data_IF_534416088074
#
_entry.id   IF_534416088074
#
_cell.length_a   1.000
_cell.length_b   1.000
_cell.length_c   1.000
_cell.angle_alpha   90.00
_cell.angle_beta   90.00
_cell.angle_gamma   90.00
#
_symmetry.space_group_name_H-M   'P 1'
#
loop_
_entity.id
_entity.type
_entity.pdbx_description
1 polymer ?
#
# COMPACT_ATOMS: atom_id res chain seq x y z
N UNK A 1 -48.20 49.27 -24.34
CA UNK A 1 -48.87 48.53 -24.39
C UNK A 1 -48.79 46.82 -24.59
N UNK A 2 -48.06 46.03 -23.61
CA UNK A 2 -49.11 46.21 -22.04
C UNK A 2 -47.83 45.29 -21.00
N UNK A 3 -47.55 45.82 -20.16
CA UNK A 3 -47.11 45.35 -19.07
C UNK A 3 -47.54 44.12 -18.15
N UNK A 4 -46.47 43.65 -17.67
CA UNK A 4 -46.44 43.03 -15.99
C UNK A 4 -46.91 41.13 -16.21
N UNK A 5 -46.39 40.59 -14.94
CA UNK A 5 -45.39 39.84 -14.14
C UNK A 5 -44.49 39.55 -14.15
N UNK A 6 -43.33 39.66 -13.76
CA UNK A 6 -42.18 38.84 -13.06
C UNK A 6 -42.57 38.08 -11.85
N UNK A 7 -42.83 36.59 -12.03
CA UNK A 7 -42.72 35.63 -10.69
C UNK A 7 -41.37 35.28 -10.29
N UNK A 8 -40.23 36.06 -9.51
CA UNK A 8 -40.01 35.33 -8.38
C UNK A 8 -40.44 34.18 -7.72
N UNK A 9 -40.27 32.78 -8.52
CA UNK A 9 -40.01 31.57 -8.03
C UNK A 9 -38.57 31.43 -7.14
N UNK A 10 -38.87 31.83 -5.36
CA UNK A 10 -38.08 31.74 -4.67
C UNK A 10 -37.95 30.24 -4.51
N UNK A 11 -37.00 29.36 -5.68
CA UNK A 11 -37.06 27.75 -5.28
C UNK A 11 -35.99 28.50 -3.75
N UNK A 12 -36.87 27.87 -2.78
CA UNK A 12 -36.21 27.45 -1.13
C UNK A 12 -35.47 26.41 -1.75
N UNK A 13 -34.22 26.18 -2.31
CA UNK A 13 -33.21 25.23 -2.29
C UNK A 13 -32.88 24.78 -0.95
N UNK A 14 -33.59 23.16 -0.98
CA UNK A 14 -33.09 22.43 0.44
C UNK A 14 -31.54 22.59 0.07
N UNK A 15 -31.36 22.79 2.21
CA UNK A 15 -29.58 22.53 2.28
C UNK A 15 -29.34 21.36 1.30
N UNK A 16 -27.86 20.91 1.27
CA UNK A 16 -27.60 20.45 0.25
C UNK A 16 -27.44 19.19 1.45
N UNK A 17 -27.82 18.02 0.74
CA UNK A 17 -28.01 16.97 1.62
C UNK A 17 -27.25 16.13 2.50
N UNK A 18 -27.11 16.44 4.00
CA UNK A 18 -25.75 16.26 4.16
C UNK A 18 -24.86 15.20 4.19
N UNK A 19 -24.00 15.59 3.59
CA UNK A 19 -23.07 14.73 2.73
C UNK A 19 -22.64 13.46 4.36
N UNK A 20 -22.85 12.81 4.22
CA UNK A 20 -22.44 11.79 5.34
C UNK A 20 -22.95 10.13 5.04
N UNK A 21 -21.78 9.60 5.01
CA UNK A 21 -21.13 8.50 5.23
C UNK A 21 -21.27 6.94 6.55
N UNK A 22 -21.54 5.78 6.48
CA UNK A 22 -21.51 5.32 7.94
C UNK A 22 -19.88 4.89 7.63
N UNK A 23 -19.28 4.55 8.61
CA UNK A 23 -17.39 4.43 8.98
C UNK A 23 -17.79 2.98 8.28
N UNK A 24 -18.64 1.88 8.07
CA UNK A 24 -18.05 0.72 7.44
C UNK A 24 -17.88 1.08 5.82
N UNK A 25 -19.23 1.98 5.25
CA UNK A 25 -18.99 2.26 4.12
C UNK A 25 -17.58 2.46 3.48
N UNK A 26 -16.93 3.64 4.32
CA UNK A 26 -16.65 4.69 4.22
C UNK A 26 -14.89 4.14 4.26
N UNK A 27 -14.67 2.74 5.22
CA UNK A 27 -13.52 2.06 5.27
C UNK A 27 -13.13 1.20 3.60
N UNK A 28 -14.79 0.36 3.38
CA UNK A 28 -14.74 -0.38 2.29
C UNK A 28 -13.91 0.61 1.05
N UNK A 29 -14.31 1.99 1.18
CA UNK A 29 -14.22 3.42 0.26
C UNK A 29 -12.93 2.90 0.01
N UNK A 30 -12.05 3.53 0.83
CA UNK A 30 -10.68 3.97 1.24
C UNK A 30 -9.97 2.28 0.67
N UNK A 31 -9.98 1.22 1.37
CA UNK A 31 -9.78 -0.12 0.59
C UNK A 31 -10.37 -0.47 -0.82
N UNK A 32 -11.28 0.15 -1.26
CA UNK A 32 -11.23 0.16 -2.90
C UNK A 32 -10.26 0.89 -3.60
N UNK A 33 -10.43 2.44 -2.86
CA UNK A 33 -9.18 3.10 -3.36
C UNK A 33 -7.56 2.53 -3.61
N UNK A 34 -7.24 2.02 -2.42
CA UNK A 34 -6.10 1.18 -2.44
C UNK A 34 -6.37 0.21 -1.59
N UNK A 35 -6.06 -1.38 -2.28
CA UNK A 35 -5.92 -2.13 -0.88
C UNK A 35 -5.20 -2.29 -0.05
N UNK A 36 -5.42 -2.53 1.17
CA UNK A 36 -4.68 -3.20 1.71
C UNK A 36 -4.02 -4.46 1.99
N UNK A 37 -4.11 -5.32 0.73
CA UNK A 37 -3.60 -6.26 0.61
C UNK A 37 -1.73 -6.28 -0.25
N UNK A 38 -2.18 -4.68 -0.54
CA UNK A 38 -0.83 -4.38 -1.40
C UNK A 38 0.11 -3.73 0.23
N UNK A 39 -0.28 -3.72 1.23
CA UNK A 39 1.11 -3.34 2.01
C UNK A 39 1.84 -4.18 2.74
N UNK A 40 3.09 -3.52 3.43
CA UNK A 40 3.75 -4.58 3.64
C UNK A 40 4.01 -5.30 4.67
N UNK A 41 4.21 -6.83 4.64
CA UNK A 41 3.89 -7.99 5.73
C UNK A 41 4.01 -7.36 7.33
N UNK A 42 5.00 -6.58 7.35
CA UNK A 42 5.09 -5.79 8.71
C UNK A 42 4.48 -4.77 9.01
N UNK A 43 3.99 -4.35 8.22
CA UNK A 43 2.96 -3.12 8.19
C UNK A 43 1.83 -2.97 9.22
N UNK A 44 1.21 -2.36 10.09
CA UNK A 44 0.31 -2.12 10.63
C UNK A 44 -1.18 -1.01 9.89
N UNK A 45 -2.12 -1.43 8.58
CA UNK A 45 -2.77 -0.53 8.12
C UNK A 45 -3.98 -0.98 8.13
N UNK A 46 -4.90 -0.35 7.89
CA UNK A 46 -6.39 -0.29 8.17
C UNK A 46 -7.03 0.44 9.44
N UNK A 47 -8.17 0.13 9.64
CA UNK A 47 -9.11 1.03 10.72
C UNK A 47 -8.57 0.33 12.26
N UNK A 48 -7.81 1.72 12.76
CA UNK A 48 -6.59 1.20 14.27
C UNK A 48 -7.19 1.78 15.25
N UNK A 49 -8.63 2.99 14.96
CA UNK A 49 -8.98 3.15 16.52
C UNK A 49 -10.79 3.05 15.59
N UNK A 50 -11.52 2.32 15.93
CA UNK A 50 -12.84 2.57 15.71
C UNK A 50 -13.64 2.95 17.07
N UNK A 51 -14.41 3.80 16.42
CA UNK A 51 -15.72 4.02 17.71
C UNK A 51 -16.79 3.20 17.68
N UNK A 52 -17.62 3.03 18.49
CA UNK A 52 -18.80 2.43 18.97
C UNK A 52 -20.08 2.51 17.70
N UNK A 53 -20.46 1.44 16.63
CA UNK A 53 -21.55 1.99 16.09
C UNK A 53 -22.88 2.11 16.77
N UNK A 54 -23.94 2.87 16.14
CA UNK A 54 -23.52 3.57 15.03
C UNK A 54 -22.59 4.39 14.96
N UNK A 55 -21.99 4.72 13.61
CA UNK A 55 -20.91 6.11 13.54
C UNK A 55 -20.86 6.28 12.10
N UNK A 56 -21.34 7.75 11.72
CA UNK A 56 -21.85 8.27 10.38
C UNK A 56 -20.16 9.35 10.36
N UNK A 57 -19.85 9.38 9.64
CA UNK A 57 -18.32 10.37 8.98
C UNK A 57 -19.28 11.17 8.00
N UNK A 58 -18.71 12.84 8.52
CA UNK A 58 -18.80 13.90 7.89
C UNK A 58 -17.78 14.63 7.75
N UNK A 59 -16.81 14.70 8.54
CA UNK A 59 -15.32 15.02 7.94
C UNK A 59 -14.75 13.94 8.01
N UNK A 60 -13.14 13.87 7.21
CA UNK A 60 -12.03 12.90 7.01
C UNK A 60 -11.14 13.99 6.91
N UNK A 61 -10.29 13.82 8.43
CA UNK A 61 -8.77 14.64 8.43
C UNK A 61 -7.96 13.72 7.93
N UNK A 62 -7.19 14.31 7.06
CA UNK A 62 -5.66 13.98 6.56
C UNK A 62 -4.81 14.41 7.25
N UNK A 63 -4.03 14.08 7.69
CA UNK A 63 -2.44 13.46 8.33
C UNK A 63 -1.15 12.97 7.71
N UNK A 64 -0.14 13.56 7.55
CA UNK A 64 0.94 12.30 7.64
C UNK A 64 1.49 12.26 8.76
N UNK A 65 1.86 12.73 9.89
CA UNK A 65 1.88 12.47 11.00
C UNK A 65 1.10 12.68 12.32
N UNK A 66 0.56 12.19 13.11
CA UNK A 66 -0.56 12.22 14.31
C UNK A 66 -0.06 12.62 15.14
N UNK A 67 0.39 13.67 15.39
CA UNK A 67 0.96 13.98 16.95
C UNK A 67 -0.45 14.69 17.76
N UNK A 68 0.36 15.19 19.00
CA UNK A 68 -0.71 15.63 19.74
C UNK A 68 -1.40 17.19 19.75
N UNK A 69 -0.75 17.75 19.27
CA UNK A 69 -0.88 19.36 18.49
C UNK A 69 -1.96 18.86 16.89
N UNK A 70 -1.61 17.41 15.78
CA UNK A 70 -2.73 17.41 15.21
C UNK A 70 -3.59 17.05 15.80
N UNK A 71 -4.27 16.04 16.39
CA UNK A 71 -5.05 15.39 17.46
C UNK A 71 -5.81 16.80 17.99
N UNK A 72 -5.58 17.57 18.31
CA UNK A 72 -6.11 18.69 18.90
C UNK A 72 -6.81 19.66 17.72
N UNK A 73 -6.44 20.00 16.54
CA UNK A 73 -6.65 20.56 15.32
C UNK A 73 -7.75 19.28 14.84
N UNK A 74 -7.65 18.16 14.48
CA UNK A 74 -8.52 17.47 14.09
C UNK A 74 -10.17 17.57 15.13
N UNK A 75 -10.03 17.58 16.55
CA UNK A 75 -10.60 18.15 17.38
C UNK A 75 -11.91 19.21 16.96
N UNK A 76 -10.43 20.03 17.15
CA UNK A 76 -11.13 21.34 16.97
C UNK A 76 -12.13 21.28 15.34
N UNK A 77 -11.36 21.07 14.18
CA UNK A 77 -12.48 20.75 12.71
C UNK A 77 -13.29 19.85 12.90
N UNK A 78 -13.94 19.13 13.91
CA UNK A 78 -14.95 18.13 14.12
C UNK A 78 -14.52 16.93 13.44
N UNK A 79 -13.72 16.12 13.23
CA UNK A 79 -13.12 15.26 12.39
C UNK A 79 -13.90 14.39 13.11
N UNK A 80 -14.53 12.98 12.18
CA UNK A 80 -15.02 12.00 12.29
C UNK A 80 -14.47 10.90 12.17
N UNK A 81 -13.40 10.62 11.06
CA UNK A 81 -12.59 9.95 11.07
C UNK A 81 -10.96 10.72 11.15
N UNK A 82 -10.01 10.16 11.26
CA UNK A 82 -9.01 10.06 10.97
C UNK A 82 -7.80 9.60 9.64
N UNK A 83 -7.37 9.69 9.14
CA UNK A 83 -6.27 9.19 8.31
C UNK A 83 -5.02 9.84 8.50
N UNK A 84 -4.64 9.08 9.51
CA UNK A 84 -2.73 9.09 9.45
C UNK A 84 -2.06 8.19 8.60
N UNK A 85 -1.71 9.07 7.52
CA UNK A 85 -0.48 8.35 6.84
C UNK A 85 0.07 7.50 7.16
N UNK A 86 1.19 7.97 8.53
CA UNK A 86 1.92 6.88 9.56
C UNK A 86 0.94 6.33 10.18
N UNK A 87 1.15 4.99 10.92
CA UNK A 87 0.22 4.60 11.94
C UNK A 87 0.37 5.15 13.10
N UNK A 88 -0.33 5.58 14.11
CA UNK A 88 -0.13 6.24 15.32
C UNK A 88 0.50 4.83 16.17
N UNK A 89 -0.64 3.31 16.25
CA UNK A 89 0.05 2.36 16.79
C UNK A 89 0.90 1.79 15.56
N UNK A 90 1.93 1.77 15.71
CA UNK A 90 2.54 0.79 14.67
C UNK A 90 3.31 -0.33 15.63
N UNK A 91 3.26 0.06 16.92
CA UNK A 91 3.46 -1.45 17.95
C UNK A 91 2.57 -1.63 18.53
N UNK A 92 1.89 -3.14 18.96
CA UNK A 92 0.79 -3.79 19.59
C UNK A 92 0.76 -2.55 20.88
N UNK A 93 0.09 -2.50 21.50
CA UNK A 93 -0.46 -1.48 22.85
C UNK A 93 -1.00 -2.52 23.77
N UNK A 94 -0.26 -2.86 24.87
CA UNK A 94 -0.67 -3.88 26.10
C UNK A 94 -1.60 -2.86 26.80
N UNK A 95 -1.38 -1.69 26.54
CA UNK A 95 -2.46 -1.11 27.49
C UNK A 95 -2.59 0.42 27.32
N UNK A 96 -3.96 0.80 27.06
CA UNK A 96 -4.16 2.24 26.73
C UNK A 96 -4.65 3.06 28.44
N UNK A 97 -3.33 3.72 28.21
CA UNK A 97 -3.37 4.60 29.60
C UNK A 97 -3.42 5.97 29.10
N UNK A 98 -3.00 7.21 29.82
CA UNK A 98 -2.70 8.75 29.87
C UNK A 98 -1.19 8.75 30.25
N UNK A 99 -0.43 7.83 29.83
CA UNK A 99 0.93 7.44 30.04
C UNK A 99 1.73 8.25 29.44
N UNK A 100 1.81 7.17 27.81
CA UNK A 100 2.51 8.07 26.86
C UNK A 100 1.38 8.61 25.61
N UNK A 101 2.01 9.40 24.84
CA UNK A 101 1.77 9.79 23.82
C UNK A 101 0.75 9.70 22.53
N UNK A 102 1.28 7.99 22.42
CA UNK A 102 0.73 7.38 21.74
C UNK A 102 -0.80 7.01 22.21
N UNK A 103 -0.81 6.49 23.41
CA UNK A 103 -2.11 5.76 24.19
C UNK A 103 -2.94 6.99 24.37
N UNK A 104 -2.51 8.34 24.80
CA UNK A 104 -3.41 9.83 24.66
C UNK A 104 -3.98 9.82 23.94
N UNK A 105 -3.37 9.86 22.53
CA UNK A 105 -3.75 9.93 20.95
C UNK A 105 -4.89 8.89 20.80
N UNK A 106 -4.99 7.67 20.90
CA UNK A 106 -6.17 6.95 21.26
C UNK A 106 -7.38 6.99 22.19
N UNK A 107 -6.86 7.69 23.98
CA UNK A 107 -8.09 7.67 24.54
C UNK A 107 -8.27 9.11 24.10
N UNK A 108 -7.84 10.44 23.35
CA UNK A 108 -8.55 11.21 23.19
C UNK A 108 -9.64 10.85 21.90
N UNK A 109 -8.63 9.77 20.72
CA UNK A 109 -9.77 9.49 19.99
C UNK A 109 -11.28 8.94 20.40
N UNK A 110 -11.19 7.99 21.41
CA UNK A 110 -11.96 7.35 21.91
C UNK A 110 -13.19 8.23 22.58
N UNK A 111 -12.68 9.38 23.14
CA UNK A 111 -13.70 10.22 23.84
C UNK A 111 -14.18 11.21 23.30
N UNK A 112 -13.71 11.35 22.20
CA UNK A 112 -14.24 12.06 20.80
C UNK A 112 -15.16 11.58 19.96
N UNK A 113 -14.79 10.44 19.96
CA UNK A 113 -15.89 9.01 19.29
C UNK A 113 -15.05 9.65 17.16
N UNK A 114 -13.42 9.52 17.75
CA UNK A 114 -13.03 10.00 16.24
C UNK A 114 -12.33 8.38 15.73
N UNK A 115 -12.66 8.14 14.62
CA UNK A 115 -12.06 6.73 14.50
C UNK A 115 -10.67 7.34 13.97
N UNK A 116 -9.66 6.45 13.73
CA UNK A 116 -8.66 6.45 13.34
C UNK A 116 -8.05 5.19 12.06
N UNK A 117 -7.63 5.90 10.89
CA UNK A 117 -7.34 4.81 9.40
C UNK A 117 -5.88 5.08 9.06
N UNK A 118 -5.02 4.53 8.88
CA UNK A 118 -3.79 4.35 8.41
C UNK A 118 -3.59 3.12 7.07
N UNK A 119 -3.38 4.27 5.91
CA UNK A 119 -3.14 3.31 4.57
C UNK A 119 -1.51 2.78 4.66
N UNK A 120 -0.40 3.71 4.63
CA UNK A 120 0.86 3.83 5.05
C UNK A 120 0.91 3.08 3.76
N UNK A 121 2.14 1.77 3.76
CA UNK A 121 2.72 1.37 2.42
C UNK A 121 1.51 0.59 1.35
N UNK A 122 -0.05 0.65 2.03
CA UNK A 122 -1.01 0.22 0.83
C UNK A 122 -0.86 1.67 -0.30
N UNK A 123 -0.58 2.80 0.42
CA UNK A 123 -0.33 3.74 -0.79
C UNK A 123 0.94 4.44 -1.20
N UNK A 124 1.85 3.55 -0.53
CA UNK A 124 3.11 3.68 -1.22
C UNK A 124 3.12 2.23 -2.32
N UNK A 125 2.39 1.85 -2.50
CA UNK A 125 2.45 0.23 -3.60
C UNK A 125 1.56 1.15 -4.59
N UNK A 126 0.57 1.72 -4.81
CA UNK A 126 -0.52 1.94 -5.97
C UNK A 126 0.04 3.03 -6.56
N UNK A 127 -0.50 2.62 -7.93
CA UNK A 127 0.43 3.60 -9.29
C UNK A 127 -0.42 5.35 -9.09
N UNK A 128 -1.40 5.64 -8.35
CA UNK A 128 -1.55 6.72 -7.88
C UNK A 128 -1.23 7.34 -6.33
N UNK A 129 -0.13 6.53 -5.97
CA UNK A 129 0.50 7.07 -4.48
C UNK A 129 1.36 7.70 -4.50
N UNK A 130 2.33 7.84 -3.16
CA UNK A 130 2.85 8.67 -2.92
C UNK A 130 4.44 8.84 -3.52
N UNK A 131 4.41 7.48 -3.89
CA UNK A 131 5.89 7.17 -4.83
C UNK A 131 5.81 7.88 -6.10
N UNK A 132 4.67 8.28 -7.16
CA UNK A 132 4.00 8.31 -8.00
C UNK A 132 4.34 9.51 -8.37
N UNK A 133 3.13 10.73 -7.21
CA UNK A 133 3.30 11.51 -6.86
C UNK A 133 4.83 12.93 -6.86
N UNK A 134 6.05 11.53 -5.70
CA UNK A 134 7.51 12.26 -5.82
C UNK A 134 8.07 12.36 -7.48
N UNK A 135 7.73 11.21 -7.93
CA UNK A 135 8.47 11.39 -9.37
C UNK A 135 8.25 12.74 -10.26
N UNK A 136 7.20 13.50 -10.02
CA UNK A 136 7.29 14.60 -10.79
C UNK A 136 7.80 15.47 -10.40
N UNK A 137 8.51 15.42 -9.48
CA UNK A 137 9.85 16.22 -8.76
C UNK A 137 11.22 15.80 -9.98
N UNK A 138 11.23 15.05 -10.73
CA UNK A 138 12.26 14.92 -11.47
C UNK A 138 12.03 15.24 -12.75
N UNK A 139 10.72 15.23 -13.20
CA UNK A 139 9.99 15.47 -14.56
C UNK A 139 9.91 14.61 -15.07
N UNK A 140 9.22 15.29 -16.92
CA UNK A 140 8.78 14.16 -17.52
C UNK A 140 9.68 12.43 -17.80
N UNK A 141 8.99 11.57 -17.35
CA UNK A 141 9.72 10.11 -17.14
C UNK A 141 8.98 9.09 -17.45
N UNK A 142 9.18 8.18 -17.78
CA UNK A 142 8.25 6.82 -17.75
C UNK A 142 8.54 6.35 -16.09
N UNK A 143 7.51 5.61 -15.25
CA UNK A 143 8.14 4.56 -14.27
C UNK A 143 7.58 3.44 -14.27
N UNK A 144 8.55 2.82 -13.19
CA UNK A 144 8.38 1.05 -12.48
C UNK A 144 8.27 1.09 -11.59
N UNK A 145 7.73 0.10 -10.94
CA UNK A 145 8.04 -0.28 -9.72
C UNK A 145 9.48 -0.84 -9.21
N UNK A 146 9.86 -0.75 -8.19
CA UNK A 146 11.23 -0.96 -8.03
C UNK A 146 10.77 -2.60 -7.56
N UNK A 147 9.88 -2.62 -6.49
CA UNK A 147 9.80 -4.03 -6.00
C UNK A 147 8.04 -4.17 -6.09
N UNK A 148 7.56 -5.35 -7.83
CA UNK A 148 6.28 -5.12 -7.52
C UNK A 148 5.91 -6.27 -6.68
N UNK A 149 4.35 -5.68 -6.56
CA UNK A 149 3.32 -6.14 -6.02
C UNK A 149 3.04 -7.40 -6.83
N UNK A 150 2.85 -8.26 -5.65
CA UNK A 150 2.23 -10.05 -6.57
C UNK A 150 0.55 -9.75 -6.05
N UNK A 151 -0.26 -10.30 -7.04
CA UNK A 151 -1.83 -10.50 -6.98
C UNK A 151 -2.45 -11.27 -5.42
N UNK A 152 -2.70 -11.08 -4.78
CA UNK A 152 -3.55 -11.49 -3.84
C UNK A 152 -3.47 -12.78 -3.17
N UNK A 153 -4.47 -13.45 -4.39
CA UNK A 153 -5.12 -14.84 -4.59
C UNK A 153 -4.91 -15.61 -6.06
N UNK A 154 -5.29 -14.36 -6.94
CA UNK A 154 -5.43 -14.65 -8.13
C UNK A 154 -4.50 -14.79 -9.19
N UNK A 155 -4.63 -15.90 -10.08
CA UNK A 155 -5.55 -16.86 -10.35
C UNK A 155 -5.16 -17.99 -9.94
N UNK A 156 -4.46 -17.94 -8.79
CA UNK A 156 -3.68 -18.93 -7.91
C UNK A 156 -4.34 -19.11 -6.49
N UNK A 157 -5.30 -19.58 -5.75
CA UNK A 157 -5.25 -19.45 -4.63
C UNK A 157 -4.19 -21.01 -3.84
N UNK A 158 -3.56 -20.48 -2.90
CA UNK A 158 -2.82 -21.05 -2.03
C UNK A 158 -1.22 -20.75 -2.54
N UNK A 159 -0.29 -21.77 -1.81
CA UNK A 159 1.01 -21.52 -1.77
C UNK A 159 2.31 -22.61 -2.60
N UNK A 160 1.69 -24.16 -2.79
CA UNK A 160 1.60 -25.03 -3.13
C UNK A 160 0.58 -26.28 -3.92
N UNK A 161 1.18 -26.25 -5.11
CA UNK A 161 0.19 -27.63 -6.05
C UNK A 161 1.09 -28.61 -5.67
N UNK A 162 0.14 -30.17 -5.39
CA UNK A 162 0.17 -31.24 -5.45
C UNK A 162 -0.62 -31.96 -6.34
N UNK A 163 0.70 -32.58 -7.31
CA UNK A 163 -0.35 -33.50 -8.61
C UNK A 163 -0.04 -35.02 -8.52
N UNK A 164 -0.61 -35.66 -8.69
CA UNK A 164 0.04 -37.07 -8.71
C UNK A 164 -1.14 -37.56 -9.59
N UNK A 165 -1.13 -39.58 -10.00
CA UNK A 165 -1.79 -39.61 -11.16
C UNK A 165 -1.73 -41.05 -10.05
N UNK A 166 -3.05 -41.57 -9.48
CA UNK A 166 -3.11 -42.78 -9.08
C UNK A 166 -4.54 -44.02 -10.16
N UNK A 167 -4.57 -44.84 -9.72
CA UNK A 167 -5.23 -46.10 -10.73
C UNK A 167 -6.67 -45.72 -9.92
N UNK A 168 -7.45 -45.76 -10.85
CA UNK A 168 -9.22 -45.32 -10.52
C UNK A 168 -9.79 -46.69 -9.28
N UNK A 169 -9.55 -46.61 -8.42
CA UNK A 169 -10.11 -47.09 -7.30
C UNK A 169 -11.00 -46.69 -6.23
N UNK A 170 -11.93 -47.78 -5.63
CA UNK A 170 -12.69 -46.71 -4.36
C UNK A 170 -11.82 -46.52 -3.16
N UNK A 171 -10.74 -47.02 -3.28
CA UNK A 171 -9.55 -46.74 -2.36
C UNK A 171 -8.88 -44.87 -2.29
N UNK A 172 -8.92 -44.81 -4.32
CA UNK A 172 -8.67 -43.19 -4.33
C UNK A 172 -9.74 -42.28 -3.72
N UNK A 173 -11.24 -42.87 -3.61
CA UNK A 173 -12.16 -41.94 -3.41
C UNK A 173 -11.92 -41.68 -1.87
N UNK A 174 -11.75 -42.26 -1.35
CA UNK A 174 -11.57 -42.64 0.09
C UNK A 174 -10.14 -41.51 0.59
N UNK A 175 -9.20 -41.19 -0.32
CA UNK A 175 -7.88 -40.78 0.18
C UNK A 175 -8.84 -39.20 -0.12
N UNK A 176 -9.29 -38.89 -1.62
CA UNK A 176 -9.69 -37.91 -1.44
C UNK A 176 -10.72 -36.80 -0.57
N UNK A 177 -11.69 -37.98 -0.42
CA UNK A 177 -12.48 -37.30 0.77
C UNK A 177 -11.73 -36.59 2.11
N UNK A 178 -10.72 -37.46 2.12
CA UNK A 178 -9.92 -37.19 3.35
C UNK A 178 -8.83 -36.08 3.65
N UNK A 179 -8.70 -35.38 1.81
CA UNK A 179 -8.26 -34.84 1.19
C UNK A 179 -8.84 -33.36 1.62
N UNK A 180 -10.12 -33.77 1.04
CA UNK A 180 -11.10 -32.24 1.11
C UNK A 180 -11.52 -31.76 2.50
N UNK A 181 -11.16 -32.38 3.29
CA UNK A 181 -11.75 -32.50 5.09
C UNK A 181 -10.25 -31.52 5.70
N UNK A 182 -9.31 -31.00 4.78
CA UNK A 182 -7.94 -30.97 5.71
C UNK A 182 -8.53 -29.11 5.24
N UNK A 183 -8.44 -28.21 5.88
CA UNK A 183 -8.13 -26.90 6.38
C UNK A 183 -7.36 -26.50 4.79
N UNK A 184 -7.82 -25.08 4.20
CA UNK A 184 -6.72 -24.70 3.59
C UNK A 184 -6.20 -25.14 2.45
N UNK A 185 -7.08 -26.49 2.30
CA UNK A 185 -7.10 -27.12 0.43
C UNK A 185 -8.01 -26.03 -0.28
N UNK A 186 -7.29 -25.06 -1.37
CA UNK A 186 -8.47 -24.11 -2.23
C UNK A 186 -8.70 -24.69 -3.19
N UNK A 187 -8.07 -25.51 -3.60
CA UNK A 187 -9.29 -26.26 -5.26
C UNK A 187 -8.18 -27.93 -4.93
N UNK A 188 -9.36 -28.79 -6.04
CA UNK A 188 -8.99 -29.93 -5.92
C UNK A 188 -9.96 -30.60 -7.15
N UNK A 189 -9.03 -31.01 -8.41
CA UNK A 189 -9.42 -31.07 -9.32
C UNK A 189 -9.54 -32.45 -9.76
N UNK A 190 -9.78 -33.46 -10.28
CA UNK A 190 -9.77 -34.72 -10.51
C UNK A 190 -9.98 -34.68 -12.46
N UNK A 191 -9.02 -35.66 -13.18
CA UNK A 191 -8.84 -35.65 -14.60
C UNK A 191 -8.95 -36.92 -14.97
N UNK A 192 -9.82 -37.62 -15.57
CA UNK A 192 -9.28 -39.27 -16.39
C UNK A 192 -8.11 -38.71 -17.48
N UNK A 193 -6.67 -39.33 -16.95
CA UNK A 193 -5.65 -39.98 -18.16
C UNK A 193 -5.94 -41.35 -18.47
N UNK A 194 -5.13 -41.36 -19.84
CA UNK A 194 -5.13 -42.72 -20.34
C UNK A 194 -3.66 -42.66 -20.66
N UNK A 195 -2.84 -43.99 -19.92
CA UNK A 195 -1.48 -44.18 -19.78
C UNK A 195 -1.76 -45.78 -20.20
N UNK A 196 -0.51 -45.75 -21.43
CA UNK A 196 -0.14 -47.18 -21.63
C UNK A 196 -0.83 -48.19 -21.69
N UNK A 197 -2.93 -47.72 -21.64
CA UNK A 197 -3.75 -48.89 -21.87
C UNK A 197 -4.38 -48.94 -20.84
N UNK A 198 -4.40 -48.23 -19.87
CA UNK A 198 -4.99 -48.16 -18.58
C UNK A 198 -5.75 -47.15 -17.95
N UNK A 199 -6.49 -46.79 -17.12
CA UNK A 199 -7.13 -46.08 -16.43
C UNK A 199 -6.79 -44.99 -15.87
N UNK A 200 -5.89 -44.11 -15.22
CA UNK A 200 -5.81 -43.36 -14.57
C UNK A 200 -6.19 -42.11 -14.18
N UNK A 201 -6.77 -41.86 -12.78
CA UNK A 201 -6.73 -40.38 -12.36
C UNK A 201 -6.00 -39.10 -12.04
N UNK A 202 -5.88 -38.22 -12.71
CA UNK A 202 -4.44 -37.24 -12.18
C UNK A 202 -5.25 -36.17 -11.24
N UNK A 203 -4.97 -36.23 -10.36
CA UNK A 203 -5.64 -35.31 -9.06
C UNK A 203 -4.24 -34.33 -9.20
N UNK A 204 -4.84 -32.78 -8.97
CA UNK A 204 -4.41 -31.90 -8.74
C UNK A 204 -4.91 -30.97 -7.40
N UNK A 205 -4.16 -30.84 -6.85
CA UNK A 205 -4.85 -29.23 -5.79
C UNK A 205 -3.79 -28.43 -5.07
N UNK A 206 -4.57 -27.29 -5.16
CA UNK A 206 -3.93 -26.24 -4.36
C UNK A 206 -3.80 -25.88 -2.81
N UNK A 207 -3.06 -26.00 -2.20
CA UNK A 207 -3.12 -25.67 -0.31
C UNK A 207 -1.98 -24.78 -0.04
N UNK A 208 -2.12 -24.59 0.63
CA UNK A 208 -1.01 -24.31 2.04
C UNK A 208 0.11 -24.87 2.37
N UNK A 209 1.26 -24.32 3.03
CA UNK A 209 2.19 -24.57 3.33
C UNK A 209 1.59 -25.88 4.90
N UNK A 210 1.18 -25.14 4.96
CA UNK A 210 0.64 -25.84 6.35
C UNK A 210 -0.47 -27.45 5.88
N UNK A 211 -1.35 -26.67 4.72
CA UNK A 211 -2.07 -28.35 4.13
C UNK A 211 -1.32 -28.90 3.48
N UNK A 212 0.14 -28.60 3.02
CA UNK A 212 0.99 -29.45 2.46
C UNK A 212 1.37 -30.53 3.48
N UNK A 213 1.46 -29.95 4.36
CA UNK A 213 2.05 -31.41 4.94
C UNK A 213 1.43 -32.33 5.63
N UNK A 214 -0.07 -31.98 5.60
CA UNK A 214 -1.04 -32.60 5.92
C UNK A 214 -1.38 -33.88 4.78
N UNK A 215 -1.49 -33.06 3.57
CA UNK A 215 -1.63 -33.84 2.22
C UNK A 215 -0.48 -34.93 2.12
N UNK A 216 0.74 -34.80 2.20
CA UNK A 216 2.34 -35.26 2.21
C UNK A 216 2.06 -36.24 3.01
N UNK A 217 1.84 -36.22 4.25
CA UNK A 217 1.35 -37.34 5.35
C UNK A 217 0.44 -38.61 4.99
N UNK A 218 -0.64 -37.85 4.36
CA UNK A 218 -1.64 -38.86 3.73
C UNK A 218 -1.16 -39.55 2.77
N UNK A 219 -0.49 -38.47 1.70
CA UNK A 219 -0.13 -39.36 0.31
C UNK A 219 0.63 -40.45 1.18
N UNK A 220 1.72 -40.62 1.70
CA UNK A 220 2.77 -41.02 2.63
C UNK A 220 2.06 -42.19 3.13
N UNK A 221 1.20 -42.80 3.90
CA UNK A 221 0.52 -43.76 3.89
C UNK A 221 -0.33 -44.39 2.93
N UNK A 222 -0.45 -43.71 1.57
CA UNK A 222 -1.41 -44.90 0.39
C UNK A 222 -0.11 -44.92 -0.36
N UNK A 223 0.96 -44.76 -0.30
CA UNK A 223 2.14 -44.87 -1.28
C UNK A 223 2.31 -45.82 -2.74
N UNK A 224 0.62 -47.12 -2.40
CA UNK A 224 0.65 -48.04 -3.31
C UNK A 224 -0.45 -47.75 -4.52
N UNK A 225 -1.32 -46.27 -4.22
CA UNK A 225 -2.20 -46.30 -4.91
C UNK A 225 -1.52 -45.05 -6.19
N UNK A 226 -0.13 -44.99 -5.95
CA UNK A 226 0.55 -43.25 -7.01
C UNK A 226 1.75 -44.24 -7.03
N UNK A 227 2.30 -43.48 -8.39
CA UNK A 227 3.28 -44.05 -8.81
C UNK A 227 4.38 -42.76 -8.09
N UNK A 228 3.72 -41.50 -8.14
CA UNK A 228 4.87 -40.11 -8.37
C UNK A 228 3.85 -39.14 -7.81
N UNK A 229 4.60 -38.29 -7.38
CA UNK A 229 3.37 -36.71 -6.74
C UNK A 229 4.64 -36.04 -6.95
N UNK A 230 4.34 -34.65 -7.91
CA UNK A 230 4.83 -33.48 -8.11
C UNK A 230 4.11 -32.62 -7.24
N UNK A 231 5.31 -31.57 -6.05
CA UNK A 231 5.04 -30.76 -5.65
C UNK A 231 5.65 -29.09 -5.98
N UNK A 232 4.73 -28.66 -6.59
CA UNK A 232 5.14 -26.97 -7.07
C UNK A 232 4.57 -26.36 -6.07
N UNK A 233 5.50 -25.14 -5.81
CA UNK A 233 5.66 -23.82 -5.00
C UNK A 233 4.39 -23.23 -6.53
N UNK A 234 3.66 -22.69 -6.10
CA UNK A 234 3.00 -22.01 -6.99
C UNK A 234 3.48 -20.15 -6.42
N UNK A 235 3.75 -19.62 -7.90
CA UNK A 235 3.80 -17.86 -7.60
C UNK A 235 2.87 -17.42 -7.93
N UNK A 236 2.68 -16.44 -6.82
CA UNK A 236 1.98 -15.11 -7.70
C UNK A 236 2.69 -14.14 -8.80
N UNK A 237 1.03 -13.45 -9.65
CA UNK A 237 1.97 -12.97 -10.49
C UNK A 237 2.09 -11.52 -10.05
N UNK A 238 2.65 -10.80 -10.79
CA UNK A 238 2.83 -9.71 -10.58
C UNK A 238 1.70 -8.61 -10.68
N UNK A 239 2.13 -7.76 -9.72
CA UNK A 239 0.24 -6.76 -10.47
C UNK A 239 1.27 -5.30 -11.22
N UNK A 240 0.81 -5.62 -12.41
CA UNK A 240 1.55 -4.16 -13.32
C UNK A 240 1.08 -3.08 -12.55
N UNK A 241 2.65 -2.13 -12.29
CA UNK A 241 2.20 -0.72 -11.88
C UNK A 241 2.16 -0.73 -10.71
N UNK A 242 1.92 -1.74 -9.62
CA UNK A 242 2.03 -1.71 -8.13
C UNK A 242 3.21 -2.12 -7.40
N UNK A 243 3.62 -1.80 -6.60
CA UNK A 243 4.81 -1.85 -5.77
C UNK A 243 5.71 -1.30 -5.02
N UNK A 244 6.72 -1.13 -4.32
CA UNK A 244 7.64 -0.39 -3.71
C UNK A 244 8.62 0.00 -4.39
N UNK A 245 8.78 1.74 -4.34
CA UNK A 245 9.53 2.36 -4.51
C UNK A 245 9.15 2.96 -6.35
N UNK A 246 10.12 3.13 -7.31
CA UNK A 246 10.30 3.64 -8.30
C UNK A 246 11.50 3.87 -9.20
N UNK A 247 11.79 3.04 -10.25
CA UNK A 247 12.79 3.20 -11.04
C UNK A 247 12.18 4.01 -12.05
N UNK A 248 12.15 5.20 -12.55
CA UNK A 248 12.43 6.46 -13.38
C UNK A 248 13.27 6.30 -14.78
N UNK A 249 12.97 6.19 -15.57
CA UNK A 249 13.26 6.61 -16.81
C UNK A 249 12.98 8.46 -17.41
N UNK A 250 13.67 9.35 -17.27
CA UNK A 250 13.78 10.25 -17.71
C UNK A 250 13.35 10.61 -19.44
N UNK A 251 12.08 10.84 -19.59
CA UNK A 251 12.13 11.13 -21.45
C UNK A 251 13.54 11.97 -22.24
N UNK A 252 13.92 13.02 -21.49
CA UNK A 252 15.29 13.83 -21.45
C UNK A 252 16.51 13.51 -20.30
N UNK A 253 17.35 13.37 -20.33
CA UNK A 253 18.69 13.31 -19.45
C UNK A 253 18.79 14.70 -18.96
N UNK A 254 18.77 15.06 -18.00
CA UNK A 254 19.01 16.05 -17.14
C UNK A 254 20.15 16.47 -16.68
N UNK A 255 20.61 17.56 -16.45
CA UNK A 255 21.99 17.57 -15.37
C UNK A 255 21.44 17.57 -13.77
N UNK A 256 22.03 16.87 -13.17
CA UNK A 256 22.19 16.83 -11.41
C UNK A 256 21.65 18.06 -10.96
N UNK A 257 22.03 19.06 -11.32
CA UNK A 257 21.79 20.90 -10.72
C UNK A 257 20.09 20.88 -11.43
N UNK A 258 19.89 20.09 -12.46
CA UNK A 258 18.10 21.11 -12.84
C UNK A 258 17.51 19.36 -11.97
N UNK A 259 17.56 18.85 -11.81
CA UNK A 259 17.00 17.55 -11.23
C UNK A 259 16.41 18.32 -9.25
N UNK A 260 17.58 19.09 -8.85
CA UNK A 260 17.81 19.67 -7.48
C UNK A 260 17.01 20.06 -7.41
N UNK A 261 16.81 21.49 -8.75
CA UNK A 261 15.95 22.63 -8.45
C UNK A 261 14.56 21.99 -9.05
N UNK A 262 14.42 21.10 -9.66
CA UNK A 262 12.80 20.42 -9.91
C UNK A 262 11.92 19.90 -8.37
N UNK A 263 12.94 19.10 -8.09
CA UNK A 263 13.05 18.51 -6.33
C UNK A 263 12.79 19.29 -5.66
N UNK A 264 13.44 20.54 -4.98
CA UNK A 264 13.29 21.65 -4.09
C UNK A 264 11.84 22.53 -4.79
N UNK A 265 11.91 22.24 -5.89
CA UNK A 265 10.49 23.58 -5.80
C UNK A 265 9.46 22.53 -6.10
N UNK A 266 9.02 20.97 -5.87
CA UNK A 266 8.26 20.04 -5.90
C UNK A 266 7.74 19.74 -4.57
N UNK A 267 8.53 19.69 -3.57
CA UNK A 267 8.92 19.77 -2.30
C UNK A 267 8.91 20.72 -1.84
N UNK A 268 9.12 21.87 -2.20
CA UNK A 268 8.82 23.00 -1.31
C UNK A 268 10.21 23.48 -0.52
N UNK A 269 11.30 22.44 -0.86
CA UNK A 269 11.95 23.15 0.15
C UNK A 269 12.84 23.89 0.04
N UNK A 270 13.82 24.73 0.43
CA UNK A 270 14.97 25.46 0.42
C UNK A 270 16.29 24.99 0.32
N UNK A 271 16.32 23.49 1.04
CA UNK A 271 17.76 23.13 1.03
C UNK A 271 17.44 21.23 0.47
N UNK A 272 18.45 20.61 0.31
CA UNK A 272 18.04 19.24 0.50
C UNK A 272 20.11 18.59 0.72
N UNK A 273 19.73 17.55 0.87
CA UNK A 273 21.28 16.78 1.27
C UNK A 273 21.45 15.75 0.30
N UNK A 274 22.63 16.42 -0.10
CA UNK A 274 23.05 15.69 -1.60
C UNK A 274 24.55 14.78 -1.13
N UNK A 275 24.43 13.61 -1.47
CA UNK A 275 25.95 12.85 -1.47
C UNK A 275 26.11 12.97 -3.35
N UNK A 276 27.16 12.95 -3.54
CA UNK A 276 27.58 12.87 -4.76
C UNK A 276 28.37 11.33 -5.39
N UNK A 277 28.02 10.93 -6.32
CA UNK A 277 28.51 9.59 -7.01
C UNK A 277 29.68 9.55 -7.58
N UNK A 278 30.78 9.05 -6.70
CA UNK A 278 32.19 8.58 -7.48
C UNK A 278 32.14 9.05 -8.81
N UNK A 279 33.28 10.02 -9.23
CA UNK A 279 33.25 10.63 -10.22
C UNK A 279 32.28 11.66 -11.10
N UNK A 280 31.14 11.75 -9.99
CA UNK A 280 30.08 12.43 -10.86
C UNK A 280 30.44 14.25 -10.22
N UNK A 281 29.75 15.04 -11.06
CA UNK A 281 29.63 16.38 -10.96
C UNK A 281 28.42 16.48 -10.80
N UNK A 282 27.83 17.68 -10.31
CA UNK A 282 26.54 18.49 -10.97
C UNK A 282 26.23 18.68 -11.86
N UNK A 283 27.12 18.66 -12.96
CA UNK A 283 26.73 18.98 -14.60
C UNK A 283 26.29 17.43 -14.98
N UNK A 284 26.30 16.51 -14.57
CA UNK A 284 27.15 14.93 -15.08
C UNK A 284 25.09 14.29 -15.21
N UNK A 285 25.33 14.11 -16.50
CA UNK A 285 23.75 13.35 -17.15
C UNK A 285 23.04 12.50 -16.21
N UNK A 286 21.92 12.55 -15.69
CA UNK A 286 20.92 11.78 -14.93
C UNK A 286 19.92 10.75 -16.05
N UNK A 287 19.83 10.16 -16.11
CA UNK A 287 18.91 9.22 -17.36
C UNK A 287 17.60 8.48 -16.90
N UNK A 288 17.76 7.85 -15.59
CA UNK A 288 17.56 7.05 -15.06
C UNK A 288 17.85 6.97 -13.17
N UNK A 289 16.65 7.62 -12.51
CA UNK A 289 16.70 7.49 -11.45
C UNK A 289 15.73 6.57 -10.34
N UNK A 290 16.39 6.06 -9.39
CA UNK A 290 15.42 5.61 -8.25
C UNK A 290 14.57 6.04 -7.46
N UNK A 291 13.75 5.90 -6.57
CA UNK A 291 13.03 6.36 -5.46
C UNK A 291 12.11 5.89 -4.67
N UNK A 292 12.00 6.69 -3.46
CA UNK A 292 11.44 5.70 -2.60
C UNK A 292 11.06 7.15 -1.42
N UNK A 293 9.84 7.05 -1.74
CA UNK A 293 9.03 8.42 -0.33
C UNK A 293 9.72 7.68 1.37
N UNK A 294 9.77 8.45 2.02
CA UNK A 294 9.97 7.95 3.28
C UNK A 294 11.60 7.34 3.66
N UNK A 295 11.43 6.17 4.28
CA UNK A 295 12.87 5.51 4.21
C UNK A 295 13.20 4.58 3.56
N UNK A 296 13.76 4.75 2.33
CA UNK A 296 13.67 4.37 1.08
C UNK A 296 15.35 3.23 0.99
N UNK A 297 16.48 2.93 2.27
CA UNK A 297 17.35 2.79 2.31
C UNK A 297 17.10 0.96 1.47
N UNK A 298 16.55 0.12 1.79
CA UNK A 298 16.07 -1.08 1.55
C UNK A 298 15.58 -1.21 -0.08
N UNK A 299 14.71 -1.00 -0.06
CA UNK A 299 14.16 -0.89 -1.27
C UNK A 299 14.76 0.06 -2.29
N UNK A 300 15.69 0.89 -2.28
CA UNK A 300 17.03 1.49 -3.17
C UNK A 300 17.94 0.76 -3.34
N UNK A 301 18.71 0.17 -2.02
CA UNK A 301 20.03 -0.63 -2.58
C UNK A 301 19.99 -1.71 -3.56
N UNK A 302 21.02 -1.76 -4.16
CA UNK A 302 21.62 -2.27 -5.11
C UNK A 302 20.59 -1.72 -6.46
N UNK A 303 19.77 -1.06 -6.34
CA UNK A 303 19.10 -0.77 -7.75
C UNK A 303 19.99 0.09 -8.78
N UNK A 304 19.79 -0.50 -9.96
CA UNK A 304 21.04 0.04 -11.37
C UNK A 304 19.89 1.36 -11.73
N UNK A 305 20.52 2.93 -11.24
CA UNK A 305 20.54 4.57 -11.42
C UNK A 305 21.42 5.09 -11.58
N UNK A 306 21.63 6.40 -11.81
CA UNK A 306 22.16 7.44 -11.85
C UNK A 306 22.03 8.30 -10.63
N UNK A 307 21.24 8.16 -10.13
CA UNK A 307 20.04 9.06 -8.98
C UNK A 307 19.64 8.05 -8.20
N UNK A 308 19.66 8.24 -7.01
CA UNK A 308 18.78 7.91 -5.65
C UNK A 308 17.92 9.07 -5.30
N UNK A 309 16.90 9.19 -4.88
CA UNK A 309 15.63 10.22 -4.25
C UNK A 309 15.27 9.35 -2.80
N UNK A 310 15.14 9.42 -1.79
CA UNK A 310 14.46 9.25 -0.65
C UNK A 310 14.40 10.15 0.29
N UNK A 311 13.48 10.18 1.38
CA UNK A 311 13.30 11.19 2.56
C UNK A 311 14.65 10.61 3.07
N UNK A 312 15.06 9.45 3.31
CA UNK A 312 15.89 9.44 4.46
C UNK A 312 16.83 7.68 3.95
N UNK A 313 18.29 7.50 4.43
CA UNK A 313 19.39 6.75 3.50
C UNK A 313 20.28 6.47 5.10
N UNK A 314 20.65 5.00 5.03
CA UNK A 314 21.58 4.84 6.07
C UNK A 314 22.54 5.08 6.17
N UNK A 315 23.72 5.67 6.44
CA UNK A 315 24.79 6.38 6.24
C UNK A 315 25.99 5.43 5.66
N UNK A 316 25.91 4.11 5.45
CA UNK A 316 26.46 3.02 4.89
C UNK A 316 25.73 2.44 3.76
N UNK A 317 24.74 2.82 3.49
CA UNK A 317 24.07 2.38 2.24
C UNK A 317 24.47 3.94 1.51
N UNK A 318 24.46 4.87 1.95
CA UNK A 318 24.84 5.85 0.72
C UNK A 318 26.48 6.10 0.60
N UNK A 319 27.56 5.49 1.77
CA UNK A 319 28.63 5.47 0.93
C UNK A 319 28.60 4.17 0.29
N UNK A 320 27.77 3.22 0.00
CA UNK A 320 27.88 2.10 -0.74
C UNK A 320 27.28 2.63 -2.33
N UNK A 321 26.36 3.30 -2.15
CA UNK A 321 25.56 4.07 -3.18
C UNK A 321 26.64 4.94 -4.43
N UNK A 322 27.50 6.21 -2.70
CA UNK A 322 28.35 7.03 -3.83
C UNK A 322 29.58 6.34 -4.72
N UNK A 323 30.24 5.08 -3.13
CA UNK A 323 31.11 4.06 -4.51
C UNK A 323 30.62 3.83 -6.19
N UNK A 324 29.52 3.58 -5.93
CA UNK A 324 28.96 2.51 -7.12
C UNK A 324 29.11 3.84 -8.19
N UNK A 325 28.86 5.14 -7.97
CA UNK A 325 28.79 5.89 -8.54
C UNK A 325 27.19 6.53 -8.65
N UNK A 326 26.96 6.39 -7.65
CA UNK A 326 24.87 6.58 -7.69
C UNK A 326 25.30 7.99 -6.75
N UNK A 327 24.58 8.74 -7.44
CA UNK A 327 24.44 10.30 -6.52
C UNK A 327 23.40 10.25 -5.93
N UNK A 328 23.12 10.48 -4.54
CA UNK A 328 21.49 10.20 -3.49
C UNK A 328 21.12 11.72 -3.48
N UNK A 329 20.05 11.99 -3.42
CA UNK A 329 19.20 12.85 -2.47
C UNK A 329 18.29 12.57 -1.52
N UNK A 330 18.63 12.88 -0.46
CA UNK A 330 18.23 12.90 0.72
C UNK A 330 17.25 14.46 1.19
N UNK A 331 15.87 14.43 1.48
CA UNK A 331 14.79 14.89 1.61
C UNK A 331 14.26 15.55 2.93
N UNK A 332 14.58 14.07 4.10
CA UNK A 332 14.12 14.30 4.87
C UNK A 332 12.71 13.49 4.79
N UNK A 333 12.36 12.35 5.80
CA UNK A 333 11.43 11.60 5.84
C UNK A 333 9.90 11.96 5.68
N UNK A 334 9.28 13.28 6.27
CA UNK A 334 8.08 13.59 6.17
C UNK A 334 7.78 14.36 5.50
N UNK A 335 9.23 15.15 4.57
CA UNK A 335 8.84 16.25 3.68
C UNK A 335 8.64 15.35 1.95
N UNK A 336 9.00 14.00 1.90
CA UNK A 336 8.96 13.17 0.78
C UNK A 336 7.58 12.87 0.65
N UNK A 337 6.90 13.15 1.51
CA UNK A 337 5.20 12.54 1.65
C UNK A 337 4.18 13.31 1.63
N UNK A 338 4.37 14.53 3.20
CA UNK A 338 3.07 15.23 3.12
C UNK A 338 2.62 15.58 2.07
N UNK A 339 3.62 16.04 1.26
CA UNK A 339 3.27 17.06 0.26
C UNK A 339 1.87 16.17 -0.84
N UNK A 340 1.86 15.20 -0.60
CA UNK A 340 1.00 14.17 -1.45
C UNK A 340 -0.57 14.07 -0.73
N UNK A 341 -0.44 14.64 0.25
CA UNK A 341 -2.00 14.84 1.29
C UNK A 341 -2.55 15.95 0.64
N UNK A 342 -2.26 16.72 0.15
CA UNK A 342 -3.01 17.78 -0.65
C UNK A 342 -4.01 17.09 -1.93
N UNK A 343 -2.92 16.37 -3.02
CA UNK A 343 -3.10 15.80 -3.58
C UNK A 343 -4.29 14.37 -3.59
N UNK A 344 -3.66 13.73 -2.46
CA UNK A 344 -4.33 12.77 -1.82
C UNK A 344 -6.16 13.01 -1.56
N UNK A 345 -6.50 14.39 -1.33
CA UNK A 345 -7.73 15.00 -0.71
C UNK A 345 -8.39 15.19 -2.02
N UNK A 346 -7.81 15.49 -3.21
CA UNK A 346 -8.60 16.03 -4.14
C UNK A 346 -9.04 14.71 -4.92
N UNK A 347 -7.93 13.40 -4.52
CA UNK A 347 -8.27 12.45 -5.33
C UNK A 347 -9.42 11.10 -4.50
N UNK A 348 -9.78 11.94 -3.50
CA UNK A 348 -10.54 11.18 -2.52
C UNK A 348 -11.91 11.87 -2.43
N UNK A 349 -11.67 13.26 -2.46
CA UNK A 349 -13.07 13.93 -2.72
C UNK A 349 -13.70 13.34 -4.23
N UNK A 350 -13.10 13.44 -5.06
CA UNK A 350 -13.36 12.05 -6.56
C UNK A 350 -13.90 11.19 -6.24
N UNK A 351 -13.38 9.95 -5.53
CA UNK A 351 -13.59 8.63 -5.59
C UNK A 351 -14.91 8.71 -4.31
N UNK A 352 -14.90 9.40 -3.08
CA UNK A 352 -15.89 9.14 -2.26
C UNK A 352 -17.18 10.22 -2.75
N UNK A 353 -17.30 10.56 -4.12
CA UNK A 353 -18.32 11.85 -4.80
C UNK A 353 -18.34 12.83 -3.87
N UNK A 354 -17.34 13.65 -3.31
CA UNK A 354 -18.07 14.74 -2.09
C UNK A 354 -18.79 14.11 -1.02
N UNK A 355 -19.38 13.17 -0.92
CA UNK A 355 -20.41 12.58 0.27
C UNK A 355 -19.38 12.96 1.71
N UNK A 356 -18.32 13.21 1.73
CA UNK A 356 -17.60 13.66 3.15
C UNK A 356 -16.91 14.63 2.95
N UNK A 357 -16.82 15.64 3.71
CA UNK A 357 -15.65 16.68 3.98
C UNK A 357 -14.15 16.68 4.10
N UNK A 358 -13.70 16.50 3.32
CA UNK A 358 -12.01 16.17 3.65
C UNK A 358 -11.15 17.51 3.57
N UNK A 359 -10.49 17.33 4.55
CA UNK A 359 -9.60 18.87 5.38
C UNK A 359 -8.31 17.90 5.29
N UNK A 360 -6.97 19.08 5.21
CA UNK A 360 -5.63 18.50 5.55
C UNK A 360 -5.13 18.85 6.66
N UNK A 361 -4.22 18.91 7.68
CA UNK A 361 -3.85 19.03 8.59
C UNK A 361 -3.27 20.34 8.47
N UNK A 362 -3.04 21.35 9.20
CA UNK A 362 -2.26 22.66 8.89
C UNK A 362 -0.95 22.87 9.98
N UNK A 363 -1.50 21.63 11.00
CA UNK A 363 -0.22 21.54 12.00
C UNK A 363 1.30 20.80 12.11
N UNK A 364 0.50 19.67 11.02
CA UNK A 364 1.62 18.49 10.64
C UNK A 364 2.75 19.35 10.06
N UNK A 365 3.62 18.97 10.69
CA UNK A 365 4.76 19.43 9.98
C UNK A 365 5.92 18.65 10.65
N UNK A 366 7.19 18.42 9.58
CA UNK A 366 8.47 17.71 9.81
C UNK A 366 9.13 18.17 11.16
N UNK A 367 9.39 16.67 11.91
CA UNK A 367 10.31 17.47 13.49
C UNK A 367 11.56 18.25 13.38
N UNK A 368 12.02 17.79 12.27
CA UNK A 368 13.31 18.46 12.04
C UNK A 368 13.59 19.77 10.95
N UNK A 369 14.39 20.87 11.36
CA UNK A 369 14.20 22.23 10.80
C UNK A 369 15.65 22.54 10.46
N UNK A 370 16.05 22.80 9.61
CA UNK A 370 17.03 22.92 8.93
C UNK A 370 17.79 24.09 8.35
#
# INVERSE_FOLDING_TARGET
LFCWPLRCIRAVGRPPSRCLMDLRELVSALNDFASLSLAESWDNVGLLVEPSPPHTVSTLFLTNDLTEEVMEEAVQKKADLILSYHPPIFAPLKRVTWKTWKERLVVRALEHRIGIYSPHTAYDAIPHGVNNWLTKGLGACSSVPLHPSTAPSYPTEGTHRVEFCADTTEHLETVLSKIKDIQEIFCLTTLPVRAEGEEQTRVSLNCSQKALLEVVALLSQNSLLYHKTEILLLQKPLLPHTGMGRLCTLSEPASLSEIIERIKSHLKLPHIRLAMGTGKTLDSPVKKAALCAGSGSSVLKGMEADLYLTGEMSHHDVLDAVANGVSVILCEHSNTERGFLSELRDMLAIHLQSKVNITVSEKDRDPLQV
#
